data_IF_053202277665
#
_entry.id   IF_053202277665
#
_cell.length_a   1.000
_cell.length_b   1.000
_cell.length_c   1.000
_cell.angle_alpha   90.00
_cell.angle_beta   90.00
_cell.angle_gamma   90.00
#
_symmetry.space_group_name_H-M   'P 1'
#
loop_
_entity.id
_entity.type
_entity.pdbx_description
1 polymer ?
#
# COMPACT_ATOMS: atom_id res chain seq x y z
N UNK A 1 5.95 15.09 8.72
CA UNK A 1 7.13 15.54 8.48
C UNK A 1 7.72 15.51 7.27
N UNK A 2 7.62 15.84 5.98
CA UNK A 2 8.04 15.61 4.36
C UNK A 2 9.66 15.36 4.55
N UNK A 3 10.08 14.63 3.41
CA UNK A 3 11.50 14.48 3.50
C UNK A 3 12.11 15.89 3.09
N UNK A 4 10.79 17.06 2.20
CA UNK A 4 11.38 18.33 2.08
C UNK A 4 11.98 19.12 2.98
N UNK A 5 10.76 18.56 4.29
CA UNK A 5 10.84 19.77 5.37
C UNK A 5 12.23 18.91 6.36
N UNK A 6 12.72 17.65 6.28
CA UNK A 6 13.84 17.13 6.89
C UNK A 6 15.19 17.81 6.54
N UNK A 7 14.91 18.05 4.95
CA UNK A 7 16.25 18.18 4.20
C UNK A 7 16.61 20.12 4.63
N UNK A 8 15.49 20.48 4.43
CA UNK A 8 15.42 22.09 5.06
C UNK A 8 15.75 22.01 6.34
N UNK A 9 14.92 21.45 7.52
CA UNK A 9 15.93 21.18 8.68
C UNK A 9 17.29 21.19 8.92
N UNK A 10 17.82 19.70 7.84
CA UNK A 10 19.08 19.61 7.87
C UNK A 10 20.07 21.11 7.46
N UNK A 11 19.57 21.56 5.76
CA UNK A 11 19.96 22.83 6.01
C UNK A 11 20.13 24.17 6.73
N UNK A 12 19.06 24.34 7.87
CA UNK A 12 19.20 25.70 8.56
C UNK A 12 20.42 24.73 10.23
N UNK A 13 20.56 23.07 10.27
CA UNK A 13 21.36 23.24 11.31
C UNK A 13 22.50 23.50 10.66
N UNK A 14 23.09 23.18 9.36
CA UNK A 14 24.56 23.46 8.92
C UNK A 14 24.45 25.04 8.69
N UNK A 15 23.28 26.02 8.71
CA UNK A 15 23.58 27.22 8.48
C UNK A 15 24.08 28.06 10.20
N UNK A 16 24.15 26.86 10.92
CA UNK A 16 24.08 27.09 12.60
C UNK A 16 23.09 28.11 13.14
N UNK A 17 21.74 28.30 12.52
CA UNK A 17 20.57 28.48 12.75
C UNK A 17 19.92 27.67 13.84
N UNK A 18 20.02 27.87 15.53
CA UNK A 18 18.93 26.86 16.15
C UNK A 18 17.75 27.48 16.11
N UNK A 19 16.61 26.36 15.41
CA UNK A 19 15.16 27.19 15.43
C UNK A 19 14.89 26.98 16.51
N UNK A 20 14.14 27.36 17.49
CA UNK A 20 12.99 27.39 18.92
C UNK A 20 11.80 27.03 18.19
N UNK A 21 11.32 26.77 17.17
CA UNK A 21 9.90 26.40 16.55
C UNK A 21 9.78 24.70 16.53
N UNK A 22 9.08 24.42 17.59
CA UNK A 22 8.55 22.72 17.55
C UNK A 22 7.39 22.51 16.61
N UNK A 23 7.72 21.64 15.48
CA UNK A 23 6.88 21.42 14.35
C UNK A 23 5.67 20.22 14.54
N UNK A 24 4.72 20.96 15.91
CA UNK A 24 3.76 19.51 16.02
C UNK A 24 2.79 18.95 14.94
N UNK A 25 3.43 17.53 15.37
CA UNK A 25 2.30 16.67 15.17
C UNK A 25 2.79 15.10 14.30
N UNK A 26 3.82 15.24 13.46
CA UNK A 26 4.49 13.75 12.88
C UNK A 26 5.87 14.53 13.54
N UNK A 27 6.10 14.75 14.93
CA UNK A 27 7.26 15.73 15.21
C UNK A 27 8.21 14.16 15.71
N UNK A 28 7.08 13.16 16.60
CA UNK A 28 7.58 12.06 17.33
C UNK A 28 9.13 11.26 16.49
N UNK A 29 9.04 10.70 15.41
CA UNK A 29 9.73 10.22 14.86
C UNK A 29 10.99 11.18 15.06
N UNK A 30 11.07 12.30 14.24
CA UNK A 30 12.30 13.17 13.54
C UNK A 30 12.76 13.55 15.08
N UNK A 31 11.88 13.90 16.04
CA UNK A 31 12.83 14.26 17.73
C UNK A 31 13.45 13.59 17.85
N UNK A 32 12.86 12.31 17.99
CA UNK A 32 13.32 11.02 18.74
C UNK A 32 14.43 10.91 17.46
N UNK A 33 15.04 10.96 16.30
CA UNK A 33 16.07 10.30 15.55
C UNK A 33 17.03 12.24 16.00
N UNK A 34 16.67 13.19 16.17
CA UNK A 34 17.57 14.23 16.76
C UNK A 34 17.71 13.68 18.27
N UNK A 35 16.99 13.24 19.14
CA UNK A 35 17.18 13.17 20.30
C UNK A 35 18.32 11.88 20.35
N UNK A 36 18.24 10.88 19.89
CA UNK A 36 19.36 9.92 19.77
C UNK A 36 20.30 10.36 18.90
N UNK A 37 20.42 11.50 18.47
CA UNK A 37 21.76 11.87 17.08
C UNK A 37 21.87 13.28 18.78
N UNK A 38 21.64 14.01 19.37
CA UNK A 38 22.20 14.25 20.62
C UNK A 38 22.82 13.79 21.52
N UNK A 39 21.86 12.71 22.15
CA UNK A 39 22.41 11.45 22.78
C UNK A 39 23.99 11.05 22.30
N UNK A 40 24.48 10.48 21.22
CA UNK A 40 25.23 9.89 20.47
C UNK A 40 26.40 10.64 20.06
N UNK A 41 26.09 12.35 20.05
CA UNK A 41 26.81 13.15 19.39
C UNK A 41 27.14 12.85 18.18
N UNK A 42 26.28 11.88 17.40
CA UNK A 42 26.67 11.77 16.18
C UNK A 42 25.60 13.50 15.15
N UNK A 43 26.97 13.60 13.73
CA UNK A 43 26.16 14.58 12.90
C UNK A 43 25.26 14.70 12.75
N UNK A 44 24.07 15.78 13.71
CA UNK A 44 22.40 15.54 13.31
C UNK A 44 21.89 15.87 11.62
N UNK A 45 23.21 16.85 11.07
CA UNK A 45 22.43 16.95 9.53
C UNK A 45 23.06 16.31 8.61
N UNK A 46 24.20 15.25 9.11
CA UNK A 46 24.14 14.09 8.15
C UNK A 46 23.01 12.99 8.67
N UNK A 47 22.46 12.31 9.97
CA UNK A 47 21.57 11.19 10.22
C UNK A 47 20.33 12.52 9.62
N UNK A 48 19.87 13.13 9.47
CA UNK A 48 18.41 14.25 8.58
C UNK A 48 18.86 13.91 7.34
N UNK A 49 19.56 14.18 6.55
CA UNK A 49 20.30 13.66 5.22
C UNK A 49 19.59 12.37 4.71
N UNK A 50 20.73 11.62 5.50
CA UNK A 50 20.40 9.79 5.47
C UNK A 50 19.08 10.03 5.47
N UNK A 51 18.36 9.50 6.71
CA UNK A 51 16.73 9.46 6.97
C UNK A 51 15.94 10.12 6.01
N UNK A 52 16.18 11.43 5.66
CA UNK A 52 15.52 12.31 4.22
C UNK A 52 15.88 11.34 2.52
N UNK A 53 16.54 10.75 2.74
CA UNK A 53 16.66 10.13 1.05
C UNK A 53 15.98 8.79 1.42
N UNK A 54 16.31 8.31 2.60
CA UNK A 54 15.85 6.86 2.80
C UNK A 54 14.03 7.13 3.00
N UNK A 55 13.31 7.93 3.59
CA UNK A 55 12.09 8.16 3.35
C UNK A 55 11.23 8.88 1.83
N UNK A 56 12.37 9.86 1.27
CA UNK A 56 11.91 10.00 -0.12
C UNK A 56 11.53 8.83 -1.01
N UNK A 57 12.57 7.74 -1.20
CA UNK A 57 12.66 6.69 -1.67
C UNK A 57 11.64 5.55 -1.27
N UNK A 58 11.29 5.54 -0.22
CA UNK A 58 9.84 4.48 0.48
C UNK A 58 8.85 5.30 0.07
N UNK A 59 8.62 6.53 0.20
CA UNK A 59 7.25 7.43 -0.14
C UNK A 59 7.35 7.76 -2.03
N UNK A 60 8.04 7.82 -2.10
CA UNK A 60 7.73 7.31 -3.78
C UNK A 60 7.51 5.93 -4.63
N UNK A 61 8.03 4.86 -3.68
CA UNK A 61 7.57 3.13 -3.84
C UNK A 61 5.76 2.89 -3.39
N UNK A 62 5.89 3.93 -2.71
CA UNK A 62 4.15 3.98 -1.75
C UNK A 62 3.49 4.69 -3.33
N UNK A 63 3.68 5.69 -3.79
CA UNK A 63 2.79 6.36 -4.82
C UNK A 63 2.95 5.45 -6.12
N UNK A 64 4.45 5.42 -6.69
CA UNK A 64 3.97 3.83 -7.29
C UNK A 64 2.99 3.26 -7.72
N UNK A 65 3.07 2.17 -6.31
CA UNK A 65 1.87 1.77 -5.88
C UNK A 65 0.44 1.53 -5.91
N UNK A 66 0.09 2.91 -5.61
CA UNK A 66 -0.78 4.09 -5.03
C UNK A 66 -1.47 3.99 -6.72
N UNK A 67 -0.28 4.58 -7.16
CA UNK A 67 -0.74 4.80 -8.63
C UNK A 67 -1.02 3.35 -9.86
N UNK A 68 -0.32 3.10 -9.27
CA UNK A 68 -0.72 1.62 -10.41
C UNK A 68 -1.85 0.73 -10.01
N UNK A 69 -2.36 0.90 -8.34
CA UNK A 69 -3.68 0.60 -7.94
C UNK A 69 -5.01 1.50 -8.48
N UNK A 70 -4.74 2.37 -8.99
CA UNK A 70 -5.74 3.50 -9.17
C UNK A 70 -6.24 2.69 -10.45
N UNK A 71 -5.15 2.84 -11.35
CA UNK A 71 -5.58 2.31 -12.44
C UNK A 71 -6.14 1.53 -13.08
N UNK A 72 -5.85 0.46 -12.79
CA UNK A 72 -6.16 -1.19 -12.35
C UNK A 72 -7.82 -1.19 -12.11
N UNK A 73 -8.14 -0.43 -10.74
CA UNK A 73 -9.54 0.09 -11.00
C UNK A 73 -10.34 0.63 -11.61
N UNK A 74 -10.01 1.48 -13.02
CA UNK A 74 -10.80 2.18 -13.48
C UNK A 74 -11.41 1.05 -14.76
N UNK A 75 -10.09 0.10 -15.37
CA UNK A 75 -10.77 -0.59 -15.64
C UNK A 75 -11.86 -1.31 -15.42
N UNK A 76 -11.54 -2.43 -14.73
CA UNK A 76 -12.46 -3.06 -13.79
C UNK A 76 -13.77 -2.53 -13.21
N UNK A 77 -13.85 -0.82 -13.47
CA UNK A 77 -15.25 -0.23 -13.12
C UNK A 77 -16.28 -0.16 -14.20
N UNK A 78 -15.51 -0.19 -15.86
CA UNK A 78 -15.77 0.28 -16.86
C UNK A 78 -16.81 -1.27 -17.15
N UNK A 79 -15.88 -2.41 -16.88
CA UNK A 79 -16.96 -3.94 -17.02
C UNK A 79 -18.15 -4.08 -16.14
N UNK A 80 -17.81 -3.42 -14.57
CA UNK A 80 -19.09 -3.69 -13.88
C UNK A 80 -20.20 -2.74 -14.06
N UNK A 81 -19.93 -1.59 -15.23
CA UNK A 81 -20.68 -0.87 -15.27
C UNK A 81 -21.57 -1.33 -16.68
N UNK A 82 -21.02 -2.15 -17.27
CA UNK A 82 -21.61 -2.82 -18.57
C UNK A 82 -23.30 -3.47 -18.43
N UNK A 83 -23.36 -4.02 -17.11
CA UNK A 83 -24.77 -4.55 -16.69
C UNK A 83 -25.98 -3.72 -16.51
N UNK A 84 -25.76 -2.64 -16.02
CA UNK A 84 -26.36 -1.34 -15.83
C UNK A 84 -26.72 -0.59 -16.95
N UNK A 85 -25.37 -0.30 -18.08
CA UNK A 85 -25.78 -0.20 -19.14
C UNK A 85 -26.96 -1.11 -19.91
N UNK A 86 -26.47 -2.38 -19.99
CA UNK A 86 -27.12 -3.12 -21.09
C UNK A 86 -29.38 -3.31 -20.07
N UNK A 87 -29.31 -3.10 -19.28
CA UNK A 87 -30.37 -3.07 -18.41
C UNK A 87 -31.28 -1.67 -19.18
N UNK A 88 -30.37 -0.85 -19.08
CA UNK A 88 -31.14 0.63 -19.21
C UNK A 88 -31.43 0.22 -21.39
N UNK A 89 -30.16 -0.66 -21.62
CA UNK A 89 -31.23 -0.38 -23.62
C UNK A 89 -31.90 -1.51 -23.70
N UNK A 90 -31.83 -2.62 -22.92
CA UNK A 90 -32.84 -3.58 -22.92
C UNK A 90 -34.48 -3.01 -22.93
N UNK A 91 -34.17 -1.97 -21.60
CA UNK A 91 -35.98 -1.50 -20.94
C UNK A 91 -36.37 -0.85 -22.21
N UNK A 92 -35.22 0.35 -23.12
CA UNK A 92 -35.36 1.39 -24.00
C UNK A 92 -35.72 0.77 -25.30
N UNK A 93 -35.39 -0.31 -25.65
CA UNK A 93 -36.03 -1.65 -26.78
C UNK A 93 -37.37 -2.60 -26.13
N UNK A 94 -37.85 -1.84 -25.16
CA UNK A 94 -39.68 -2.72 -24.79
C UNK A 94 -39.42 -3.81 -24.74
N UNK A 95 -38.34 -4.69 -24.07
CA UNK A 95 -38.43 -5.87 -23.43
C UNK A 95 -38.76 -6.16 -21.97
N UNK A 96 -39.18 -4.79 -21.05
CA UNK A 96 -39.95 -4.52 -20.31
C UNK A 96 -39.01 -5.50 -18.97
N UNK A 97 -37.72 -5.54 -19.32
CA UNK A 97 -37.08 -6.50 -18.18
C UNK A 97 -37.07 -6.31 -16.78
N UNK A 98 -37.39 -4.89 -16.51
CA UNK A 98 -37.61 -4.56 -15.26
C UNK A 98 -39.17 -4.59 -14.42
N UNK A 99 -40.22 -4.98 -14.84
CA UNK A 99 -41.61 -5.65 -15.03
C UNK A 99 -41.35 -6.68 -14.88
N UNK A 100 -40.45 -7.63 -15.39
CA UNK A 100 -40.19 -8.93 -15.42
C UNK A 100 -39.58 -9.30 -13.87
N UNK A 101 -38.63 -8.34 -13.52
CA UNK A 101 -37.71 -8.56 -12.99
C UNK A 101 -38.92 -8.04 -11.27
N UNK A 102 -39.42 -6.80 -10.96
CA UNK A 102 -39.91 -6.54 -10.26
C UNK A 102 -41.42 -6.81 -10.11
N UNK A 103 -41.79 -8.02 -11.29
CA UNK A 103 -42.94 -8.10 -11.32
C UNK A 103 -43.42 -9.52 -10.42
N UNK A 104 -42.44 -10.32 -10.03
CA UNK A 104 -42.40 -11.61 -10.00
C UNK A 104 -41.89 -12.31 -8.86
N UNK A 105 -41.85 -13.51 -8.17
CA UNK A 105 -41.55 -14.26 -7.40
C UNK A 105 -39.73 -14.35 -8.00
N UNK A 106 -39.72 -14.77 -8.65
CA UNK A 106 -38.56 -15.42 -10.06
C UNK A 106 -37.48 -14.17 -9.82
N UNK A 107 -38.03 -13.38 -10.55
CA UNK A 107 -37.18 -11.63 -10.70
C UNK A 107 -36.79 -11.40 -9.33
N UNK A 108 -37.27 -11.48 -8.04
CA UNK A 108 -36.37 -10.99 -6.71
C UNK A 108 -35.70 -12.58 -7.25
N UNK A 109 -35.54 -13.33 -6.98
CA UNK A 109 -34.59 -14.74 -6.94
C UNK A 109 -33.39 -14.27 -7.62
N UNK A 110 -33.89 -14.09 -9.35
CA UNK A 110 -32.74 -13.46 -10.18
C UNK A 110 -32.21 -12.65 -9.50
N UNK A 111 -32.68 -11.02 -9.04
CA UNK A 111 -32.01 -9.92 -8.54
C UNK A 111 -31.56 -9.94 -7.09
N UNK A 112 -31.54 -10.83 -6.15
CA UNK A 112 -30.76 -11.11 -4.94
C UNK A 112 -29.66 -12.22 -5.24
N UNK A 113 -29.80 -13.23 -6.50
CA UNK A 113 -28.47 -13.78 -6.74
C UNK A 113 -27.78 -13.05 -7.50
N UNK A 114 -28.07 -11.71 -8.28
CA UNK A 114 -26.88 -11.08 -9.35
C UNK A 114 -26.18 -9.85 -7.84
N UNK A 115 -27.75 -9.28 -7.10
CA UNK A 115 -26.49 -8.40 -6.01
C UNK A 115 -25.66 -9.77 -5.28
N UNK A 116 -25.99 -11.01 -4.83
CA UNK A 116 -24.99 -11.81 -3.71
C UNK A 116 -24.04 -11.96 -4.53
N UNK A 117 -24.20 -12.14 -5.91
CA UNK A 117 -22.55 -11.96 -6.44
C UNK A 117 -22.00 -10.97 -6.97
N UNK A 118 -22.40 -9.97 -7.00
CA UNK A 118 -21.73 -8.43 -7.02
C UNK A 118 -21.27 -8.00 -5.56
N UNK A 119 -21.44 -8.10 -4.85
CA UNK A 119 -21.61 -8.39 -2.93
C UNK A 119 -20.27 -9.27 -3.03
N UNK A 120 -20.31 -10.63 -2.93
CA UNK A 120 -19.40 -11.49 -3.20
C UNK A 120 -17.96 -10.91 -3.93
N UNK A 121 -18.31 -10.58 -5.06
CA UNK A 121 -16.60 -9.79 -6.17
C UNK A 121 -16.02 -8.24 -5.33
N UNK A 122 -17.12 -7.28 -4.55
CA UNK A 122 -16.66 -6.41 -3.83
C UNK A 122 -15.77 -6.87 -3.01
N UNK A 123 -16.26 -7.65 -2.01
CA UNK A 123 -16.11 -8.44 -0.81
C UNK A 123 -14.04 -9.18 -1.12
N UNK A 124 -13.91 -9.88 -2.08
CA UNK A 124 -13.22 -10.56 -2.40
C UNK A 124 -12.40 -9.56 -3.01
N UNK A 125 -12.47 -8.45 -3.65
CA UNK A 125 -11.55 -7.60 -3.86
C UNK A 125 -11.03 -6.96 -2.87
N UNK A 126 -11.93 -6.35 -1.84
CA UNK A 126 -11.38 -5.77 -0.55
C UNK A 126 -10.63 -6.78 0.42
N UNK A 127 -10.99 -8.10 0.16
CA UNK A 127 -9.89 -8.98 0.74
C UNK A 127 -8.48 -9.12 0.05
N UNK A 128 -8.30 -8.99 -1.22
CA UNK A 128 -7.12 -9.22 -2.00
C UNK A 128 -6.51 -7.31 -1.68
N UNK A 129 -7.44 -6.25 -1.59
CA UNK A 129 -6.36 -5.12 -1.20
C UNK A 129 -5.63 -5.34 0.04
N UNK A 130 -6.45 -5.67 1.11
CA UNK A 130 -5.84 -5.93 2.27
C UNK A 130 -4.54 -7.02 2.27
N UNK A 131 -4.24 -8.05 1.71
CA UNK A 131 -2.93 -8.45 1.33
C UNK A 131 -1.84 -8.17 1.17
N UNK A 132 -1.88 -6.96 0.44
CA UNK A 132 -1.28 -6.03 -0.19
C UNK A 132 -0.88 -5.21 0.90
N UNK A 133 0.14 -5.58 1.82
CA UNK A 133 0.81 -4.72 2.96
C UNK A 133 1.25 -3.92 2.50
N UNK A 134 1.16 -2.11 2.76
CA UNK A 134 2.18 -0.98 2.21
C UNK A 134 3.51 -1.38 3.04
N UNK A 135 4.16 -1.28 2.22
CA UNK A 135 5.77 -1.26 3.29
C UNK A 135 5.85 -0.34 4.40
N UNK A 136 6.69 -0.56 5.14
CA UNK A 136 6.89 0.31 6.30
C UNK A 136 7.53 1.04 5.30
N UNK A 137 7.50 2.96 5.46
CA UNK A 137 7.87 3.99 5.21
C UNK A 137 9.33 4.08 5.79
N UNK A 138 9.78 3.26 6.61
CA UNK A 138 10.74 3.22 7.72
C UNK A 138 11.94 2.05 7.40
N UNK A 139 11.04 1.51 5.99
CA UNK A 139 11.83 0.43 5.47
C UNK A 139 13.66 1.19 5.57
N UNK A 140 14.98 0.58 6.27
CA UNK A 140 16.00 0.65 6.18
C UNK A 140 16.78 2.07 6.98
N UNK A 141 15.37 2.30 7.93
CA UNK A 141 16.02 3.81 8.09
C UNK A 141 17.15 3.33 9.31
N UNK A 142 16.35 2.29 9.98
CA UNK A 142 17.11 2.06 11.22
C UNK A 142 18.56 1.76 11.56
N UNK A 143 18.59 0.57 10.29
CA UNK A 143 20.16 0.62 9.89
C UNK A 143 21.06 1.71 9.32
N UNK A 144 20.16 2.62 9.02
CA UNK A 144 21.11 3.81 8.47
C UNK A 144 21.38 4.65 9.42
N UNK A 145 20.67 4.98 10.48
CA UNK A 145 20.59 5.89 11.81
C UNK A 145 21.85 5.06 12.20
N UNK A 146 21.56 3.57 12.76
CA UNK A 146 23.10 3.04 13.14
C UNK A 146 23.85 3.28 13.04
N UNK A 147 23.97 2.57 11.40
CA UNK A 147 25.49 2.94 10.79
C UNK A 147 25.91 4.37 10.91
N UNK A 148 25.34 5.75 10.71
CA UNK A 148 25.73 6.83 10.82
C UNK A 148 26.35 6.95 12.10
N UNK A 149 25.74 6.66 13.48
CA UNK A 149 26.16 6.67 14.70
C UNK A 149 27.22 6.17 14.58
N UNK A 150 27.43 4.81 14.70
CA UNK A 150 28.59 3.99 14.27
C UNK A 150 30.23 4.66 13.76
N UNK A 151 29.39 5.24 12.38
CA UNK A 151 30.81 6.03 11.80
C UNK A 151 31.65 7.13 12.29
N UNK A 152 31.23 7.45 13.67
CA UNK A 152 31.47 8.40 14.58
C UNK A 152 31.80 8.21 15.75
N UNK A 153 30.49 7.44 16.25
CA UNK A 153 30.80 6.78 17.66
C UNK A 153 30.86 5.92 18.38
N UNK A 154 30.96 5.02 19.14
CA UNK A 154 30.12 3.69 19.43
C UNK A 154 28.90 3.78 19.95
N UNK A 155 28.22 2.55 19.97
CA UNK A 155 26.82 2.27 20.65
C UNK A 155 27.25 1.82 22.29
N UNK A 156 26.28 3.06 23.34
CA UNK A 156 26.57 2.42 24.06
C UNK A 156 25.07 2.07 24.49
N UNK A 157 24.83 1.33 25.96
CA UNK A 157 23.88 0.45 26.14
C UNK A 157 22.27 0.81 26.56
N UNK A 158 22.53 2.38 27.00
CA UNK A 158 21.58 3.17 27.09
C UNK A 158 20.83 3.46 25.58
N UNK A 159 21.74 3.75 24.49
CA UNK A 159 21.67 4.41 23.07
C UNK A 159 21.09 3.21 22.43
N UNK A 160 21.34 2.11 22.59
CA UNK A 160 21.26 0.84 21.85
C UNK A 160 19.86 0.38 22.36
N UNK A 161 19.06 0.27 23.62
CA UNK A 161 17.85 0.92 24.42
C UNK A 161 16.98 1.80 23.41
N UNK A 162 17.09 2.78 23.46
CA UNK A 162 16.22 4.09 22.42
C UNK A 162 16.16 3.64 21.11
N UNK A 163 17.53 3.05 20.50
CA UNK A 163 17.15 2.71 19.12
C UNK A 163 16.43 1.47 19.07
N UNK A 164 16.19 0.40 20.20
CA UNK A 164 15.10 -0.82 19.85
C UNK A 164 14.10 -0.44 19.89
N UNK A 165 14.05 0.52 20.77
CA UNK A 165 12.36 1.13 21.26
C UNK A 165 12.15 1.97 20.12
N UNK A 166 12.73 2.50 19.61
CA UNK A 166 12.57 3.35 18.34
C UNK A 166 12.19 2.43 17.06
N UNK A 167 12.71 1.48 16.92
CA UNK A 167 12.71 0.77 15.21
C UNK A 167 11.42 -0.10 15.60
N UNK A 168 10.72 -0.30 17.08
CA UNK A 168 9.25 -1.38 17.38
C UNK A 168 8.41 0.16 17.49
N UNK A 169 8.67 1.23 17.62
CA UNK A 169 7.58 2.47 17.56
C UNK A 169 7.20 2.71 15.96
N UNK A 170 8.33 2.72 14.97
CA UNK A 170 8.64 2.79 13.80
C UNK A 170 8.09 1.73 12.80
N UNK A 171 7.83 0.41 13.44
CA UNK A 171 7.23 -0.83 12.86
C UNK A 171 8.67 -1.90 12.13
N UNK A 172 9.86 -1.69 12.59
CA UNK A 172 10.59 -2.02 11.81
C UNK A 172 11.45 -2.99 13.24
N UNK A 173 11.41 -2.89 13.87
CA UNK A 173 11.68 -4.18 15.08
C UNK A 173 12.60 -5.29 14.64
N UNK A 174 12.47 -5.66 13.91
CA UNK A 174 13.14 -6.89 13.24
C UNK A 174 14.36 -6.47 12.53
N UNK A 175 14.34 -5.46 12.60
CA UNK A 175 15.83 -4.65 11.79
C UNK A 175 16.54 -4.68 12.94
N UNK A 176 16.64 -4.65 14.02
CA UNK A 176 17.40 -4.34 15.01
C UNK A 176 17.64 -5.94 15.32
N UNK A 177 17.59 -7.13 15.46
CA UNK A 177 18.13 -8.19 15.27
C UNK A 177 19.22 -8.34 14.54
N UNK A 178 19.03 -8.12 13.10
CA UNK A 178 19.40 -8.07 11.91
C UNK A 178 20.99 -7.47 11.70
N UNK A 179 20.98 -6.28 13.06
CA UNK A 179 21.79 -5.23 13.17
C UNK A 179 22.65 -5.92 13.87
N UNK A 180 22.10 -6.37 15.01
CA UNK A 180 23.03 -7.25 15.99
C UNK A 180 23.57 -8.47 15.27
N UNK A 181 23.32 -8.74 14.47
CA UNK A 181 23.67 -10.23 13.80
C UNK A 181 25.40 -9.35 13.00
N UNK A 182 24.82 -8.26 11.92
CA UNK A 182 26.09 -7.99 11.59
C UNK A 182 26.78 -7.82 12.45
N UNK A 183 26.81 -7.03 13.09
CA UNK A 183 27.97 -6.21 14.66
C UNK A 183 28.66 -7.43 14.98
N UNK A 184 27.99 -8.39 15.31
CA UNK A 184 28.63 -9.80 15.61
C UNK A 184 29.60 -10.44 14.30
N UNK A 185 29.31 -10.32 13.61
CA UNK A 185 30.30 -11.14 12.26
C UNK A 185 31.02 -10.13 11.89
N UNK A 186 30.63 -9.15 11.92
CA UNK A 186 31.74 -7.86 11.64
C UNK A 186 32.88 -7.73 12.40
N UNK A 187 32.77 -8.20 13.75
CA UNK A 187 33.99 -8.13 15.18
C UNK A 187 34.45 -9.49 14.52
N UNK A 188 34.14 -10.75 14.05
CA UNK A 188 35.14 -11.80 14.12
C UNK A 188 35.73 -11.40 12.47
N UNK A 189 35.33 -10.90 11.62
CA UNK A 189 35.70 -10.74 9.99
C UNK A 189 36.89 -9.14 9.71
N UNK A 190 36.43 -7.91 10.77
CA UNK A 190 37.67 -7.56 10.63
C UNK A 190 36.69 -6.23 9.66
N UNK A 191 35.76 -6.16 9.04
CA UNK A 191 35.11 -5.47 8.35
C UNK A 191 34.35 -4.39 8.91
N UNK A 192 34.49 -3.37 8.53
CA UNK A 192 33.70 -1.81 8.87
C UNK A 192 32.57 -2.05 8.87
N UNK A 193 31.82 -2.36 9.91
CA UNK A 193 30.42 -2.36 10.30
C UNK A 193 29.75 -1.86 10.04
N UNK A 194 29.71 -0.09 10.17
CA UNK A 194 28.80 1.00 9.35
C UNK A 194 28.60 0.89 7.77
N UNK A 195 29.64 -0.25 7.45
CA UNK A 195 29.65 0.07 5.61
C UNK A 195 29.08 -1.33 5.65
N UNK A 196 29.08 -2.49 6.53
CA UNK A 196 28.35 -3.60 6.03
C UNK A 196 26.35 -3.21 6.84
N UNK A 197 26.38 -2.31 7.61
CA UNK A 197 24.95 -2.58 7.79
C UNK A 197 24.17 -1.55 6.78
N UNK A 198 25.06 -0.13 6.15
CA UNK A 198 24.20 0.37 4.59
C UNK A 198 24.34 -0.26 3.78
N UNK A 199 25.05 -1.25 3.77
CA UNK A 199 24.86 -2.25 2.36
C UNK A 199 23.59 -3.36 2.68
N UNK A 200 23.61 -3.59 4.16
CA UNK A 200 21.93 -4.38 4.28
C UNK A 200 21.02 -3.44 4.38
N UNK A 201 20.57 -2.72 4.60
CA UNK A 201 20.26 -1.42 4.51
C UNK A 201 19.43 -1.11 3.07
N UNK A 202 20.48 -1.05 2.01
CA UNK A 202 20.22 -0.93 0.99
C UNK A 202 19.25 -1.79 0.04
N UNK A 203 20.30 -3.33 0.84
CA UNK A 203 19.64 -4.42 0.35
C UNK A 203 17.83 -4.28 0.59
N UNK A 204 17.89 -4.61 1.52
CA UNK A 204 16.09 -4.64 1.95
C UNK A 204 15.43 -3.41 1.40
N UNK A 205 16.00 -2.50 1.30
CA UNK A 205 15.27 -1.61 0.24
C UNK A 205 14.95 -2.25 -1.09
N UNK A 206 15.86 -2.28 -1.62
CA UNK A 206 15.92 -3.09 -3.12
C UNK A 206 15.09 -4.34 -3.24
N UNK A 207 15.41 -5.27 -2.23
CA UNK A 207 14.26 -6.62 -2.02
C UNK A 207 13.26 -5.78 -2.19
N UNK A 208 12.76 -5.03 -0.86
CA UNK A 208 11.23 -4.23 -0.71
C UNK A 208 10.81 -3.56 -2.01
N UNK A 209 11.30 -2.97 -2.78
CA UNK A 209 11.25 -2.67 -4.35
C UNK A 209 10.81 -3.36 -5.23
N UNK A 210 11.35 -4.62 -5.19
CA UNK A 210 11.02 -5.50 -5.83
C UNK A 210 9.86 -6.42 -5.77
N UNK A 211 9.83 -6.81 -4.54
CA UNK A 211 8.49 -7.14 -4.13
C UNK A 211 7.22 -5.90 -4.32
N UNK A 212 7.22 -5.03 -4.05
CA UNK A 212 6.23 -4.24 -4.54
C UNK A 212 6.51 -4.53 -5.86
N UNK A 213 7.36 -3.75 -6.75
CA UNK A 213 6.66 -4.23 -8.42
C UNK A 213 6.64 -5.18 -9.01
N UNK A 214 6.66 -6.66 -8.10
CA UNK A 214 6.51 -7.66 -8.76
C UNK A 214 4.56 -7.93 -7.99
N UNK A 215 4.10 -7.23 -7.42
CA UNK A 215 2.84 -7.17 -6.82
C UNK A 215 2.43 -6.32 -7.67
N UNK A 216 2.56 -4.97 -7.98
CA UNK A 216 1.81 -4.12 -8.80
C UNK A 216 2.47 -4.66 -10.53
N UNK A 217 2.62 -5.48 -11.20
CA UNK A 217 2.87 -6.46 -12.04
C UNK A 217 1.39 -6.97 -12.08
N UNK A 218 1.66 -7.98 -10.88
CA UNK A 218 0.15 -8.99 -10.88
C UNK A 218 -0.68 -8.36 -10.50
N UNK A 219 -1.19 -7.01 -10.06
CA UNK A 219 -2.32 -6.54 -9.73
C UNK A 219 -3.36 -6.73 -10.85
N UNK A 220 -3.22 -6.68 -12.03
CA UNK A 220 -4.21 -6.63 -13.26
C UNK A 220 -4.54 -8.02 -13.03
N UNK A 221 -3.81 -8.73 -13.42
CA UNK A 221 -4.01 -10.45 -13.31
C UNK A 221 -4.86 -11.16 -12.20
N UNK A 222 -4.61 -10.51 -10.95
CA UNK A 222 -4.93 -11.05 -9.75
C UNK A 222 -6.78 -10.54 -9.52
N UNK A 223 -6.69 -8.88 -10.17
CA UNK A 223 -8.13 -8.52 -10.18
C UNK A 223 -9.29 -8.80 -11.51
N UNK A 224 -8.38 -9.29 -12.10
CA UNK A 224 -8.91 -9.80 -13.50
C UNK A 224 -10.24 -11.08 -12.73
N UNK A 225 -9.74 -11.77 -12.40
CA UNK A 225 -10.31 -13.31 -12.20
C UNK A 225 -11.39 -12.99 -11.00
N UNK A 226 -11.38 -12.40 -9.95
CA UNK A 226 -12.57 -11.93 -9.13
C UNK A 226 -13.84 -11.32 -9.78
N UNK A 227 -12.84 -10.59 -10.90
CA UNK A 227 -14.15 -9.12 -11.24
C UNK A 227 -14.84 -10.61 -12.73
N UNK A 228 -13.82 -11.67 -13.45
CA UNK A 228 -14.73 -12.53 -14.24
C UNK A 228 -15.42 -13.29 -13.39
N UNK A 229 -15.18 -13.80 -12.50
CA UNK A 229 -16.10 -15.24 -11.47
C UNK A 229 -17.23 -14.09 -11.29
N UNK A 230 -17.59 -13.23 -10.73
CA UNK A 230 -18.27 -12.48 -10.39
C UNK A 230 -19.67 -11.64 -10.81
N UNK A 231 -18.59 -11.12 -12.51
CA UNK A 231 -19.02 -10.44 -13.31
C UNK A 231 -19.76 -11.17 -14.22
N UNK A 232 -19.08 -12.54 -14.78
CA UNK A 232 -19.90 -13.50 -15.46
C UNK A 232 -21.31 -13.68 -15.09
N UNK A 233 -21.69 -14.56 -13.98
CA UNK A 233 -22.69 -15.30 -13.61
C UNK A 233 -23.78 -13.96 -13.57
N UNK A 234 -23.28 -12.54 -12.83
CA UNK A 234 -24.36 -11.53 -12.76
C UNK A 234 -24.89 -11.20 -13.68
N UNK A 235 -23.75 -11.24 -14.65
CA UNK A 235 -24.51 -10.41 -16.39
C UNK A 235 -25.29 -11.71 -16.78
N UNK A 236 -25.01 -13.09 -16.96
CA UNK A 236 -26.10 -13.73 -17.39
C UNK A 236 -27.56 -13.50 -16.62
N UNK A 237 -27.62 -13.39 -15.27
CA UNK A 237 -28.47 -13.46 -14.50
C UNK A 237 -29.38 -12.30 -14.42
N UNK A 238 -28.55 -10.84 -14.93
CA UNK A 238 -29.22 -9.95 -14.69
C UNK A 238 -29.66 -9.38 -16.24
N UNK A 239 -28.86 -9.75 -16.97
CA UNK A 239 -29.15 -9.10 -18.65
C UNK A 239 -29.92 -10.56 -19.75
N UNK A 240 -29.20 -11.52 -19.42
CA UNK A 240 -29.71 -12.96 -20.16
C UNK A 240 -31.09 -13.23 -20.09
N UNK A 241 -31.19 -13.52 -18.61
CA UNK A 241 -32.37 -14.08 -18.20
C UNK A 241 -33.89 -13.69 -18.54
N UNK A 242 -33.32 -12.08 -17.62
CA UNK A 242 -35.01 -11.40 -17.66
C UNK A 242 -34.84 -10.94 -19.18
N UNK A 243 -34.21 -10.69 -20.60
CA UNK A 243 -34.24 -10.46 -22.08
C UNK A 243 -35.12 -11.36 -22.31
N UNK A 244 -34.33 -12.50 -22.01
CA UNK A 244 -35.10 -14.00 -22.86
C UNK A 244 -36.62 -14.30 -22.28
N UNK A 245 -36.90 -14.04 -20.78
CA UNK A 245 -38.56 -14.00 -20.20
C UNK A 245 -39.11 -12.83 -20.48
N UNK A 246 -38.42 -11.91 -20.94
CA UNK A 246 -39.43 -10.91 -21.26
C UNK A 246 -39.79 -10.62 -22.76
N UNK A 247 -38.55 -11.35 -23.52
CA UNK A 247 -39.43 -11.52 -24.84
C UNK A 247 -40.22 -12.85 -25.03
N UNK A 248 -40.11 -13.83 -24.26
CA UNK A 248 -40.72 -15.19 -24.26
C UNK A 248 -42.28 -14.50 -24.17
N UNK A 249 -42.53 -14.12 -22.69
CA UNK A 249 -44.17 -13.49 -22.35
C UNK A 249 -44.71 -12.16 -23.66
N UNK A 250 -43.48 -11.52 -24.04
CA UNK A 250 -44.18 -10.77 -25.07
C UNK A 250 -44.52 -11.41 -26.06
N UNK A 251 -43.73 -12.49 -26.79
CA UNK A 251 -44.20 -13.50 -27.81
C UNK A 251 -46.20 -14.33 -27.40
N UNK A 252 -46.00 -14.43 -26.02
CA UNK A 252 -47.32 -15.16 -25.80
C UNK A 252 -48.39 -14.14 -25.60
N UNK A 253 -48.11 -12.79 -25.52
CA UNK A 253 -49.15 -11.69 -25.07
C UNK A 253 -49.64 -11.49 -26.66
N UNK A 254 -48.83 -11.53 -27.46
CA UNK A 254 -49.30 -11.26 -29.07
C UNK A 254 -49.92 -12.66 -30.10
N UNK A 255 -50.16 -13.52 -29.56
CA UNK A 255 -50.66 -14.62 -29.72
C UNK A 255 -51.91 -15.03 -29.50
N UNK A 256 -52.85 -14.43 -28.64
CA UNK A 256 -53.63 -14.61 -27.90
C UNK A 256 -54.63 -13.45 -27.68
#
# INVERSE_FOLDING_TARGET
MTPTDLRRLAATLDAGVTHHDDPAGDDDFVAEILEIARETGAPRTRILRVVADALDANIELEREAAIAATSARHSAFVLTALPAFTLIVTELFGMHALGFLLGGPIGWLCLAVGLGASFGGWMWMDRLRRRIAAPSPATGILGDVVAEILSVTGIRADVENSLRASGERWGVGSEWTSIVDIRATARETGIPVSGLIRAESHERRRLTRFTVREAIERLPGQMLIPLGVCLFPAFVVLTVVPAVAGMAQGFFRSSS
#
